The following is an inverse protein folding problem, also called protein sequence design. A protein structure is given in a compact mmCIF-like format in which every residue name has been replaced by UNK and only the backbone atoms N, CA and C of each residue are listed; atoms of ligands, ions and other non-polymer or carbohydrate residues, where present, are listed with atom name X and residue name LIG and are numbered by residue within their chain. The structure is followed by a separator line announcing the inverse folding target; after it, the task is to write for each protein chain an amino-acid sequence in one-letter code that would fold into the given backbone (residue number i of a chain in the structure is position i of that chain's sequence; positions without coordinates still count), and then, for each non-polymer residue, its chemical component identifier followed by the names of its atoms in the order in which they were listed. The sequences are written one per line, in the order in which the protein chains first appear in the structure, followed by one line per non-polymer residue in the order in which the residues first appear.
data_IF_181263130702
#
_entry.id   IF_181263130702
#
_cell.length_a   1.000
_cell.length_b   1.000
_cell.length_c   1.000
_cell.angle_alpha   90.00
_cell.angle_beta   90.00
_cell.angle_gamma   90.00
#
_symmetry.space_group_name_H-M   'P 1'
#
loop_
_entity.id
_entity.type
_entity.pdbx_description
1 polymer ?
#
# COMPACT_ATOMS: atom_id res chain seq x y z
N UNK A 1 15.72 7.40 10.16
CA UNK A 1 15.13 7.90 9.57
C UNK A 1 13.39 8.16 9.19
N UNK A 2 13.07 7.66 10.40
CA UNK A 2 11.75 7.46 10.23
C UNK A 2 10.62 7.33 8.98
N UNK A 3 11.26 6.32 7.92
CA UNK A 3 9.99 6.90 6.74
C UNK A 3 9.09 5.99 6.81
N UNK A 4 8.26 6.30 7.79
CA UNK A 4 6.41 6.18 7.72
C UNK A 4 5.46 5.87 6.15
N UNK A 5 6.25 6.26 5.11
CA UNK A 5 5.26 6.77 3.94
C UNK A 5 6.54 5.94 2.94
N UNK A 6 5.92 4.94 2.20
CA UNK A 6 6.40 4.24 0.94
C UNK A 6 5.31 5.02 -0.47
N UNK A 7 6.30 5.67 -1.16
CA UNK A 7 5.78 5.73 -2.46
C UNK A 7 5.89 5.15 -4.03
N UNK A 8 4.71 4.45 -4.45
CA UNK A 8 5.04 3.59 -6.09
C UNK A 8 4.07 4.15 -6.71
N UNK A 9 4.91 4.98 -7.79
CA UNK A 9 4.23 5.46 -8.79
C UNK A 9 4.34 4.50 -9.66
N UNK A 10 3.08 3.99 -10.23
CA UNK A 10 2.64 2.83 -11.53
C UNK A 10 2.32 3.79 -12.93
N UNK A 11 2.94 3.98 -13.83
CA UNK A 11 1.88 4.53 -15.14
C UNK A 11 2.29 3.18 -15.95
N UNK A 12 1.50 3.34 -17.29
CA UNK A 12 1.54 2.73 -18.30
C UNK A 12 1.90 3.92 -19.09
N UNK A 13 3.15 3.65 -19.82
CA UNK A 13 3.63 4.64 -20.92
C UNK A 13 3.40 4.30 -22.12
N UNK A 14 2.66 5.58 -23.02
CA UNK A 14 2.38 5.58 -24.58
C UNK A 14 3.42 4.99 -25.08
N UNK A 15 2.79 4.00 -25.99
CA UNK A 15 4.14 3.42 -26.64
C UNK A 15 4.41 1.77 -26.23
N UNK A 16 4.25 1.66 -24.99
CA UNK A 16 4.73 0.45 -23.89
C UNK A 16 3.31 -0.47 -24.34
N UNK A 17 2.19 -0.37 -24.41
CA UNK A 17 1.22 -1.11 -24.21
C UNK A 17 1.25 -2.20 -24.74
N UNK A 18 2.08 -3.04 -25.63
CA UNK A 18 2.34 -4.08 -26.25
C UNK A 18 3.07 -5.01 -24.68
N UNK A 19 3.84 -4.24 -23.75
CA UNK A 19 3.96 -4.93 -22.77
C UNK A 19 3.45 -4.90 -21.52
N UNK A 20 2.13 -4.43 -21.77
CA UNK A 20 0.71 -4.89 -20.51
C UNK A 20 0.15 -5.94 -20.41
N UNK A 21 0.53 -6.50 -19.28
CA UNK A 21 -0.45 -7.77 -19.59
C UNK A 21 -1.90 -8.16 -19.77
N UNK A 22 -2.30 -6.80 -19.30
CA UNK A 22 -3.86 -6.69 -19.70
C UNK A 22 -4.37 -6.40 -21.11
N UNK A 23 -5.31 -6.89 -21.15
CA UNK A 23 -6.15 -7.16 -22.65
C UNK A 23 -6.04 -5.50 -23.61
N UNK A 24 -5.70 -6.16 -24.98
CA UNK A 24 -5.21 -4.91 -25.41
C UNK A 24 -6.35 -3.09 -25.83
N UNK A 25 -7.15 -3.47 -25.19
CA UNK A 25 -8.36 -2.85 -25.39
C UNK A 25 -8.99 -1.85 -23.98
N UNK A 26 -8.27 -2.28 -22.94
CA UNK A 26 -8.05 -2.40 -21.48
C UNK A 26 -6.33 -1.20 -21.21
N UNK A 27 -5.27 -2.02 -21.95
CA UNK A 27 -3.84 -1.55 -21.90
C UNK A 27 -3.84 -0.11 -22.29
N UNK A 28 -4.70 -0.08 -24.32
CA UNK A 28 -4.97 1.42 -24.89
C UNK A 28 -5.57 2.78 -24.02
N UNK A 29 -6.34 1.83 -22.91
CA UNK A 29 -7.35 3.19 -21.99
C UNK A 29 -5.68 3.77 -21.12
N UNK A 30 -4.93 3.09 -20.61
CA UNK A 30 -3.62 3.84 -19.43
C UNK A 30 -4.46 3.57 -18.86
N UNK A 31 -3.00 4.05 -17.85
CA UNK A 31 -3.70 3.78 -16.27
C UNK A 31 -2.12 5.21 -15.74
N UNK A 32 -2.14 5.93 -14.90
CA UNK A 32 -1.49 6.24 -13.75
C UNK A 32 -2.12 6.26 -12.36
N UNK A 33 -1.52 5.61 -11.52
CA UNK A 33 -1.22 5.04 -10.18
C UNK A 33 -0.19 5.49 -8.67
N UNK A 34 -0.96 6.58 -8.21
CA UNK A 34 0.59 6.01 -7.01
C UNK A 34 -0.07 5.43 -5.86
N UNK A 35 0.59 4.28 -5.52
CA UNK A 35 0.24 4.02 -4.60
C UNK A 35 1.27 4.71 -3.52
N UNK A 36 0.49 4.96 -2.32
CA UNK A 36 1.08 5.40 -1.35
C UNK A 36 0.71 4.15 0.10
N UNK A 37 1.46 4.18 0.35
CA UNK A 37 1.71 2.69 1.34
C UNK A 37 2.50 2.92 2.62
N UNK A 38 1.36 2.79 3.98
CA UNK A 38 2.23 2.88 5.65
C UNK A 38 3.04 1.70 5.49
N UNK A 39 4.51 2.00 6.33
CA UNK A 39 5.63 1.11 5.91
C UNK A 39 6.16 1.02 6.98
N UNK A 40 5.55 1.35 8.30
CA UNK A 40 5.97 0.90 9.76
C UNK A 40 5.27 0.82 11.03
N UNK A 41 3.52 0.41 10.02
CA UNK A 41 2.79 -0.55 11.35
C UNK A 41 2.23 -1.32 10.72
N UNK A 42 0.95 -1.26 11.40
CA UNK A 42 0.42 -2.50 10.95
C UNK A 42 0.86 -4.02 11.31
N UNK A 43 0.69 -4.93 10.46
CA UNK A 43 0.94 -6.36 10.71
C UNK A 43 2.04 -6.66 10.78
N UNK A 44 3.03 -6.21 10.18
CA UNK A 44 4.22 -6.04 9.84
C UNK A 44 5.27 -5.77 11.21
N UNK A 45 4.68 -4.78 12.06
CA UNK A 45 5.72 -4.64 13.68
C UNK A 45 4.40 -4.52 14.40
N UNK A 46 3.33 -4.74 14.57
CA UNK A 46 2.22 -4.86 15.85
C UNK A 46 2.76 -6.09 16.48
N UNK A 47 2.70 -5.96 18.23
CA UNK A 47 2.62 -6.73 18.74
C UNK A 47 1.51 -7.43 19.78
N UNK A 48 0.84 -8.29 19.88
CA UNK A 48 2.42 -9.36 20.19
C UNK A 48 2.24 -10.21 18.70
N UNK A 49 3.24 -10.82 18.33
CA UNK A 49 3.69 -11.82 17.21
C UNK A 49 4.32 -12.76 17.86
N UNK A 50 4.20 -13.94 17.51
CA UNK A 50 4.68 -15.04 18.10
C UNK A 50 3.86 -16.35 17.57
N UNK A 51 4.51 -17.44 18.28
CA UNK A 51 4.26 -18.60 18.31
C UNK A 51 3.53 -19.74 19.60
N UNK A 52 3.16 -20.03 19.60
CA UNK A 52 2.70 -21.06 21.23
C UNK A 52 2.09 -22.23 21.00
N UNK A 53 2.00 -22.92 21.93
CA UNK A 53 1.51 -24.15 22.24
C UNK A 53 2.37 -25.34 21.64
N UNK A 54 1.93 -26.53 21.25
CA UNK A 54 2.82 -27.84 21.34
C UNK A 54 1.68 -28.88 20.53
N UNK A 55 2.70 -29.52 19.65
CA UNK A 55 1.59 -30.51 19.10
C UNK A 55 0.32 -30.48 17.79
N UNK A 56 -0.71 -30.71 18.27
CA UNK A 56 -1.71 -30.02 17.63
C UNK A 56 -2.45 -29.01 17.62
N UNK A 57 -1.87 -28.30 19.08
CA UNK A 57 -2.48 -26.80 19.50
C UNK A 57 -1.74 -25.80 19.24
N UNK A 58 -0.29 -26.04 18.67
CA UNK A 58 0.47 -25.35 18.10
C UNK A 58 -0.43 -23.98 17.32
N UNK A 59 0.24 -22.74 17.49
CA UNK A 59 -0.41 -21.74 16.93
C UNK A 59 0.94 -20.75 16.36
N UNK A 60 0.00 -19.90 15.12
CA UNK A 60 0.96 -18.63 14.82
C UNK A 60 0.25 -17.25 15.02
N UNK A 61 0.66 -16.30 15.29
CA UNK A 61 -0.09 -15.02 15.12
C UNK A 61 0.91 -14.11 14.87
N UNK A 62 0.25 -12.88 14.10
CA UNK A 62 0.84 -11.35 14.08
C UNK A 62 -0.83 -10.90 14.53
N UNK A 63 -0.26 -9.52 14.96
CA UNK A 63 -0.87 -8.57 15.38
C UNK A 63 -1.47 -7.48 14.04
N UNK A 64 -2.17 -7.42 13.66
CA UNK A 64 -2.74 -6.26 12.46
C UNK A 64 -3.15 -4.74 13.72
N UNK A 65 -1.99 -3.80 13.93
CA UNK A 65 -2.78 -2.53 14.87
C UNK A 65 -1.87 -1.57 14.21
N UNK A 66 -3.22 -0.61 14.03
CA UNK A 66 -2.46 1.02 13.75
C UNK A 66 -3.24 1.69 14.80
N UNK A 67 -2.06 2.80 15.72
CA UNK A 67 -2.69 3.66 15.96
C UNK A 67 -2.96 4.86 15.02
N UNK A 68 -3.93 5.97 15.79
CA UNK A 68 -4.77 6.86 14.80
C UNK A 68 -3.78 7.59 14.37
N UNK A 69 -2.67 8.00 15.07
CA UNK A 69 -1.72 9.30 14.00
C UNK A 69 -1.31 8.47 13.29
N UNK A 70 -1.09 7.33 12.77
CA UNK A 70 -0.13 6.47 12.14
C UNK A 70 -1.12 6.42 10.80
N UNK A 71 -2.43 6.67 10.59
CA UNK A 71 -3.39 6.51 9.60
C UNK A 71 -3.25 8.27 9.11
N UNK A 72 -3.41 9.08 10.40
CA UNK A 72 -3.88 10.37 10.25
C UNK A 72 -2.56 10.85 9.14
N UNK A 73 -1.57 10.61 9.33
CA UNK A 73 -0.02 11.19 9.04
C UNK A 73 0.14 10.39 7.22
N UNK A 74 -0.47 8.94 7.47
CA UNK A 74 -0.40 8.73 5.98
C UNK A 74 -1.71 8.86 5.19
N UNK A 75 -2.95 9.30 5.52
CA UNK A 75 -3.99 9.83 4.92
C UNK A 75 -3.51 11.26 4.46
N UNK A 76 -3.11 12.27 5.31
CA UNK A 76 -2.32 13.63 4.91
C UNK A 76 -1.82 13.65 3.84
N UNK A 77 -0.73 12.73 3.79
CA UNK A 77 0.21 12.33 2.46
C UNK A 77 -0.91 12.04 1.26
N UNK A 78 -1.45 10.94 1.58
CA UNK A 78 -1.92 10.79 0.07
C UNK A 78 -3.16 12.14 -0.80
N UNK A 79 -3.51 12.56 0.39
CA UNK A 79 -4.58 13.69 0.07
C UNK A 79 -2.94 14.73 -0.74
N UNK A 80 -2.48 14.90 -0.26
CA UNK A 80 -1.67 16.67 -0.91
C UNK A 80 -1.06 15.85 -1.63
N UNK A 81 -0.63 14.58 -1.82
CA UNK A 81 -0.18 13.82 -2.94
C UNK A 81 -1.35 13.80 -4.43
N UNK A 82 -2.41 13.90 -4.07
CA UNK A 82 -3.83 13.50 -5.02
C UNK A 82 -4.08 15.38 -5.38
N UNK A 83 -3.68 16.25 -4.28
CA UNK A 83 -3.90 17.30 -4.76
C UNK A 83 -2.67 18.10 -5.84
N UNK A 84 -1.80 17.31 -6.04
CA UNK A 84 -0.42 17.64 -7.23
C UNK A 84 -0.97 16.63 -8.16
N UNK A 85 -2.27 15.80 -8.44
CA UNK A 85 -2.73 14.84 -9.23
C UNK A 85 -3.84 15.09 -9.82
N UNK A 86 -4.60 14.28 -9.67
CA UNK A 86 -6.16 13.79 -10.35
C UNK A 86 -7.09 14.55 -9.10
N UNK A 87 -6.93 14.91 -7.75
CA UNK A 87 -7.54 14.88 -6.73
C UNK A 87 -8.21 13.79 -6.69
N UNK A 88 -8.12 12.78 -6.69
CA UNK A 88 -8.87 11.57 -6.46
C UNK A 88 -8.21 10.31 -5.51
N UNK A 89 -8.05 10.35 -4.02
CA UNK A 89 -7.79 9.11 -3.33
C UNK A 89 -8.96 8.27 -3.29
N UNK A 90 -8.58 7.09 -3.02
CA UNK A 90 -9.25 5.33 -2.98
C UNK A 90 -8.27 4.82 -1.61
N UNK A 91 -9.11 4.45 -0.95
CA UNK A 91 -9.01 4.04 0.30
C UNK A 91 -9.76 2.73 0.98
#
# INVERSE_FOLDING_TARGET
FKLFCNLRPARLYTGLEAYCPLRADIAQRGFDILCVHELTGGIYFGQPKGRDGEGREERAFDTEVYHRYEIERIAHFAFKSAQKRRYKVTS
#
